data_IF_143563225198
#
_entry.id   IF_143563225198
#
_cell.length_a   1.000
_cell.length_b   1.000
_cell.length_c   1.000
_cell.angle_alpha   90.00
_cell.angle_beta   90.00
_cell.angle_gamma   90.00
#
_symmetry.space_group_name_H-M   'P 1'
#
loop_
_entity.id
_entity.type
_entity.pdbx_description
1 polymer ?
#
# COMPACT_ATOMS: atom_id res chain seq x y z
N UNK A 1 -47.16 15.99 15.57
CA UNK A 1 -46.38 15.52 14.20
C UNK A 1 -45.09 16.51 14.08
N UNK A 2 -44.13 15.78 14.80
CA UNK A 2 -42.96 16.48 14.63
C UNK A 2 -42.09 16.06 13.35
N UNK A 3 -41.73 17.11 12.68
CA UNK A 3 -41.16 17.57 10.90
C UNK A 3 -39.98 16.82 11.66
N UNK A 4 -39.51 15.56 11.29
CA UNK A 4 -38.38 15.05 11.02
C UNK A 4 -37.84 15.59 10.73
N UNK A 5 -36.32 16.15 11.14
CA UNK A 5 -35.38 17.13 10.71
C UNK A 5 -34.08 16.03 9.84
N UNK A 6 -35.01 15.69 8.37
CA UNK A 6 -34.74 14.64 7.38
C UNK A 6 -33.47 15.71 7.12
N UNK A 7 -32.03 15.37 7.24
CA UNK A 7 -31.17 15.71 6.15
C UNK A 7 -29.97 16.14 6.67
N UNK A 8 -29.95 16.79 7.91
CA UNK A 8 -28.72 17.19 8.42
C UNK A 8 -27.88 16.13 9.06
N UNK A 9 -26.86 16.11 8.48
CA UNK A 9 -26.03 15.09 8.87
C UNK A 9 -25.84 15.43 10.52
N UNK A 10 -25.20 14.82 11.21
CA UNK A 10 -24.89 15.43 12.71
C UNK A 10 -23.09 15.93 12.29
N UNK A 11 -22.71 17.05 12.89
CA UNK A 11 -21.44 17.49 12.95
C UNK A 11 -21.00 16.82 14.05
N UNK A 12 -19.93 16.00 14.31
CA UNK A 12 -19.43 15.21 15.46
C UNK A 12 -18.20 16.21 16.32
N UNK A 13 -18.27 16.65 17.23
CA UNK A 13 -17.92 17.67 18.01
C UNK A 13 -16.84 16.90 19.01
N UNK A 14 -17.02 15.75 19.35
CA UNK A 14 -16.47 15.06 20.30
C UNK A 14 -16.53 13.27 20.42
N UNK A 15 -16.12 12.26 21.34
CA UNK A 15 -16.27 11.47 21.40
C UNK A 15 -17.56 10.56 22.06
N UNK A 16 -18.56 11.67 22.91
CA UNK A 16 -19.52 10.85 23.51
C UNK A 16 -20.50 11.17 22.13
N UNK A 17 -20.34 12.23 20.98
CA UNK A 17 -21.33 11.84 19.98
C UNK A 17 -20.96 11.21 18.96
N UNK A 18 -19.89 10.83 18.64
CA UNK A 18 -19.02 9.84 17.84
C UNK A 18 -19.73 8.55 18.38
N UNK A 19 -19.83 8.01 19.29
CA UNK A 19 -19.49 6.85 20.87
C UNK A 19 -21.52 6.51 19.89
N UNK A 20 -22.24 7.76 20.18
CA UNK A 20 -23.45 6.97 20.19
C UNK A 20 -24.02 7.03 18.62
N UNK A 21 -23.09 7.83 17.69
CA UNK A 21 -23.29 7.70 16.51
C UNK A 21 -22.60 6.34 15.90
N UNK A 22 -21.90 5.97 16.12
CA UNK A 22 -21.23 4.01 16.26
C UNK A 22 -22.20 3.02 16.91
N UNK A 23 -23.09 3.13 17.87
CA UNK A 23 -23.79 1.97 18.50
C UNK A 23 -24.44 1.55 17.57
N UNK A 24 -25.01 1.96 16.33
CA UNK A 24 -26.07 1.31 15.73
C UNK A 24 -25.17 0.79 14.08
N UNK A 25 -24.17 0.98 14.07
CA UNK A 25 -23.63 1.05 12.66
C UNK A 25 -22.52 -0.24 12.79
N UNK A 26 -22.67 -0.86 10.93
CA UNK A 26 -21.63 -2.10 10.58
C UNK A 26 -20.33 -2.38 10.97
N UNK A 27 -19.98 -3.27 12.17
CA UNK A 27 -18.54 -3.71 12.54
C UNK A 27 -17.38 -3.34 11.14
N UNK A 28 -18.15 -3.22 10.38
CA UNK A 28 -16.99 -3.26 8.87
C UNK A 28 -16.32 -1.86 8.99
N UNK A 29 -17.72 -0.99 9.13
CA UNK A 29 -17.68 0.69 8.67
C UNK A 29 -16.75 1.00 10.12
N UNK A 30 -16.80 0.43 11.40
CA UNK A 30 -16.28 0.89 12.85
C UNK A 30 -14.97 0.75 12.63
N UNK A 31 -14.45 -0.28 11.81
CA UNK A 31 -13.28 -1.13 11.70
C UNK A 31 -12.60 -0.02 10.35
N UNK A 32 -13.15 0.55 9.72
CA UNK A 32 -12.67 1.25 8.35
C UNK A 32 -12.11 2.47 9.07
N UNK A 33 -13.15 3.33 9.60
CA UNK A 33 -13.26 4.66 10.81
C UNK A 33 -12.18 4.53 11.69
N UNK A 34 -11.51 3.22 12.57
CA UNK A 34 -10.33 3.19 12.84
C UNK A 34 -9.19 2.77 12.09
N UNK A 35 -9.12 2.50 10.87
CA UNK A 35 -7.76 2.54 10.03
C UNK A 35 -7.57 4.05 9.80
N UNK A 36 -8.78 4.78 9.59
CA UNK A 36 -8.67 6.51 8.81
C UNK A 36 -7.85 6.91 10.01
N UNK A 37 -8.49 6.89 11.26
CA UNK A 37 -8.06 7.54 12.65
C UNK A 37 -6.58 6.94 12.75
N UNK A 38 -6.27 5.89 12.83
CA UNK A 38 -5.04 5.60 12.79
C UNK A 38 -3.93 6.35 11.44
N UNK A 39 -3.94 5.84 10.56
CA UNK A 39 -3.45 6.79 9.42
C UNK A 39 -3.55 8.28 9.84
N UNK A 40 -3.89 9.02 10.07
CA UNK A 40 -4.02 10.28 10.76
C UNK A 40 -2.93 10.48 11.63
N UNK A 41 -2.54 9.66 12.35
CA UNK A 41 -1.25 9.80 13.37
C UNK A 41 -0.31 9.08 12.89
N UNK A 42 0.38 8.37 11.48
CA UNK A 42 1.45 7.68 10.99
C UNK A 42 2.33 8.81 11.20
N UNK A 43 2.29 9.83 10.04
CA UNK A 43 3.50 10.99 10.08
C UNK A 43 4.66 10.80 11.97
N UNK A 44 3.37 10.89 12.51
CA UNK A 44 4.30 10.91 13.91
C UNK A 44 4.93 9.51 14.37
N UNK A 45 4.71 8.28 13.52
CA UNK A 45 5.70 7.47 13.81
C UNK A 45 6.96 7.21 12.71
N UNK A 46 7.32 8.15 11.54
CA UNK A 46 8.02 8.74 11.14
C UNK A 46 9.75 9.76 12.28
N UNK A 47 8.44 10.61 12.78
CA UNK A 47 9.48 11.31 13.54
C UNK A 47 10.44 10.44 14.36
N UNK A 48 9.92 9.17 14.96
CA UNK A 48 10.31 8.37 16.00
C UNK A 48 11.39 7.68 15.23
N UNK A 49 11.34 7.02 14.03
CA UNK A 49 12.29 6.71 12.74
C UNK A 49 13.70 7.90 12.54
N UNK A 50 13.15 9.05 12.27
CA UNK A 50 14.32 9.90 11.94
C UNK A 50 15.16 10.35 13.31
N UNK A 51 14.66 10.00 14.08
CA UNK A 51 15.62 10.16 15.50
C UNK A 51 16.67 8.78 15.72
N UNK A 52 15.87 7.55 14.95
CA UNK A 52 16.48 6.55 15.65
C UNK A 52 17.63 5.88 14.43
N UNK A 53 18.40 6.47 13.69
CA UNK A 53 19.02 7.02 12.41
C UNK A 53 20.14 5.33 12.87
N UNK A 54 20.15 4.84 14.14
CA UNK A 54 21.47 3.86 14.18
C UNK A 54 20.29 2.44 14.85
N UNK A 55 19.30 2.58 15.66
CA UNK A 55 18.95 1.63 16.51
C UNK A 55 18.05 0.62 15.82
N UNK A 56 18.31 -0.62 16.02
CA UNK A 56 17.50 -1.59 15.05
C UNK A 56 16.33 -1.97 15.99
N UNK A 57 16.21 -1.78 17.29
CA UNK A 57 15.19 -1.74 18.35
C UNK A 57 13.60 -0.67 17.41
N UNK A 58 14.11 0.49 17.17
CA UNK A 58 13.46 1.83 17.29
C UNK A 58 12.72 0.98 15.04
N UNK A 59 13.91 0.71 14.58
CA UNK A 59 12.94 0.32 12.64
C UNK A 59 12.35 -0.72 13.31
N UNK A 60 12.60 -1.55 14.17
CA UNK A 60 11.21 -2.71 13.88
C UNK A 60 10.52 -2.72 14.87
N UNK A 61 10.04 -1.79 15.48
CA UNK A 61 9.35 -1.14 16.08
C UNK A 61 8.25 -0.13 15.23
N UNK A 62 8.99 0.74 14.64
CA UNK A 62 8.23 1.83 13.32
C UNK A 62 7.83 0.46 12.32
N UNK A 63 8.27 -0.87 11.69
CA UNK A 63 8.06 -1.61 10.91
C UNK A 63 6.80 -2.38 11.23
N UNK A 64 6.92 -2.82 12.38
CA UNK A 64 5.73 -3.44 13.30
C UNK A 64 4.80 -2.12 13.20
N UNK A 65 4.52 -1.29 13.70
CA UNK A 65 3.30 -0.17 13.18
C UNK A 65 2.81 0.05 11.83
N UNK A 66 3.88 -0.20 10.77
CA UNK A 66 3.40 0.33 9.40
C UNK A 66 2.63 -1.15 9.32
N UNK A 67 3.36 -2.39 9.71
CA UNK A 67 2.47 -3.70 9.46
C UNK A 67 1.03 -3.60 9.72
N UNK A 68 0.84 -2.79 10.89
CA UNK A 68 -0.14 -3.15 11.78
C UNK A 68 -1.02 -2.12 11.08
N UNK A 69 -0.82 -1.08 10.87
CA UNK A 69 -1.71 0.03 10.10
C UNK A 69 -2.03 -0.58 8.73
N UNK A 70 -1.33 -1.05 7.75
CA UNK A 70 -1.48 -1.63 6.20
C UNK A 70 -2.18 -2.79 6.66
N UNK A 71 -2.20 -4.00 7.58
CA UNK A 71 -3.17 -5.01 7.71
C UNK A 71 -4.49 -4.63 7.93
N UNK A 72 -4.59 -3.38 9.20
CA UNK A 72 -5.89 -2.91 9.20
C UNK A 72 -6.91 -2.60 8.39
N UNK A 73 -6.05 -1.57 7.30
CA UNK A 73 -6.36 -1.03 5.83
C UNK A 73 -6.85 -2.04 5.22
N UNK A 74 -6.30 -3.09 4.45
CA UNK A 74 -6.47 -4.48 4.04
C UNK A 74 -7.66 -5.24 4.46
N UNK A 75 -8.10 -5.44 6.06
CA UNK A 75 -8.77 -6.47 6.61
C UNK A 75 -10.24 -5.27 6.29
N UNK A 76 -9.98 -4.54 6.60
CA UNK A 76 -11.11 -3.70 6.59
C UNK A 76 -12.08 -3.51 5.14
N UNK A 77 -11.13 -4.05 3.99
CA UNK A 77 -11.66 -3.61 2.66
C UNK A 77 -11.50 -5.33 1.88
N UNK A 78 -10.70 -6.28 2.33
CA UNK A 78 -10.64 -7.57 2.06
C UNK A 78 -10.99 -8.23 2.70
N UNK A 79 -11.56 -9.23 2.44
CA UNK A 79 -12.16 -10.47 3.48
C UNK A 79 -11.38 -11.50 2.74
N UNK A 80 -10.44 -11.74 4.57
CA UNK A 80 -9.08 -12.55 4.33
C UNK A 80 -9.25 -13.29 5.98
N UNK A 81 -9.32 -14.81 6.18
CA UNK A 81 -9.19 -15.57 7.48
C UNK A 81 -7.51 -15.30 7.56
N UNK A 82 -6.45 -14.96 7.13
CA UNK A 82 -4.86 -15.26 7.33
C UNK A 82 -4.77 -13.50 7.90
N UNK A 83 -5.51 -12.88 7.22
CA UNK A 83 -4.96 -11.36 7.64
C UNK A 83 -5.41 -11.18 9.23
N UNK A 84 -6.75 -12.10 9.34
CA UNK A 84 -6.86 -12.03 10.67
C UNK A 84 -6.14 -12.52 11.86
N UNK A 85 -5.49 -13.66 11.32
CA UNK A 85 -4.70 -14.36 12.09
C UNK A 85 -3.45 -13.78 12.36
N UNK A 86 -3.14 -12.59 11.07
CA UNK A 86 -1.81 -12.21 10.94
C UNK A 86 -2.12 -10.90 12.32
N UNK A 87 -3.52 -10.13 12.36
CA UNK A 87 -3.31 -9.10 12.83
C UNK A 87 -3.31 -9.75 14.57
N UNK A 88 -3.69 -10.65 14.72
CA UNK A 88 -3.63 -11.01 16.59
C UNK A 88 -1.88 -11.38 16.56
N UNK A 89 -1.54 -11.86 15.83
CA UNK A 89 0.16 -11.71 15.72
C UNK A 89 0.63 -10.70 15.65
N UNK A 90 0.31 -9.47 15.44
CA UNK A 90 1.05 -8.32 15.06
C UNK A 90 0.45 -7.53 16.86
N UNK A 91 -0.86 -7.70 16.86
CA UNK A 91 -1.31 -6.85 18.28
C UNK A 91 -0.65 -7.36 18.88
N UNK A 92 0.20 -8.42 19.27
CA UNK A 92 0.96 -9.29 20.69
C UNK A 92 2.32 -8.81 20.47
N UNK A 93 2.82 -8.89 18.91
CA UNK A 93 4.15 -8.47 18.69
C UNK A 93 4.54 -6.69 19.33
N UNK A 94 3.19 -5.78 18.89
CA UNK A 94 3.30 -4.69 19.16
C UNK A 94 2.82 -4.21 20.40
N UNK A 95 2.07 -4.65 21.06
CA UNK A 95 1.94 -4.54 22.74
C UNK A 95 3.33 -4.93 23.37
N UNK A 96 4.23 -6.25 22.66
CA UNK A 96 5.36 -6.07 23.59
C UNK A 96 6.23 -4.81 23.77
N UNK A 97 6.39 -4.60 22.05
CA UNK A 97 7.33 -3.14 21.91
C UNK A 97 6.45 -2.45 22.65
N UNK A 98 5.76 -2.22 22.78
CA UNK A 98 4.83 -0.94 23.72
C UNK A 98 5.10 -1.04 24.47
N UNK A 99 5.14 -1.91 25.45
CA UNK A 99 5.65 -2.50 27.29
C UNK A 99 6.67 -1.85 27.04
N UNK A 100 8.07 -2.30 26.28
CA UNK A 100 9.50 -2.35 26.28
C UNK A 100 9.63 -0.51 26.26
N UNK A 101 8.93 0.51 25.15
CA UNK A 101 9.03 1.28 24.72
C UNK A 101 8.91 2.03 26.18
N UNK A 102 7.57 1.86 27.22
CA UNK A 102 7.05 2.38 28.46
C UNK A 102 7.81 1.92 29.24
N UNK A 103 8.33 1.36 29.53
CA UNK A 103 9.62 0.70 30.37
C UNK A 103 11.01 1.82 30.65
N UNK A 104 11.35 2.09 29.06
CA UNK A 104 12.49 2.95 28.75
C UNK A 104 11.83 4.27 29.20
N UNK A 105 10.84 4.69 29.06
CA UNK A 105 10.06 6.25 29.16
C UNK A 105 10.26 6.61 30.17
N UNK A 106 9.29 5.01 31.21
CA UNK A 106 8.88 5.84 32.55
C UNK A 106 10.36 5.44 33.15
N UNK A 107 11.16 4.62 33.33
CA UNK A 107 13.28 4.29 33.98
C UNK A 107 13.59 6.17 33.23
N UNK A 108 13.84 6.48 32.06
CA UNK A 108 14.30 8.12 31.96
C UNK A 108 13.38 9.37 32.51
N UNK A 109 11.97 8.74 32.99
CA UNK A 109 11.07 10.06 33.92
C UNK A 109 11.85 9.83 34.96
N UNK A 110 11.90 8.57 35.93
CA UNK A 110 12.75 8.38 36.90
C UNK A 110 13.42 8.89 37.37
N UNK A 111 14.28 8.99 36.33
CA UNK A 111 15.77 9.18 36.45
C UNK A 111 15.72 11.71 36.90
N UNK A 112 14.94 11.29 36.29
CA UNK A 112 14.60 13.18 36.70
C UNK A 112 14.35 13.33 38.08
N UNK A 113 13.85 12.58 38.83
CA UNK A 113 13.59 12.79 40.57
C UNK A 113 15.55 12.73 41.02
N UNK A 114 16.39 11.68 40.23
CA UNK A 114 17.70 11.96 40.39
C UNK A 114 18.63 13.07 39.87
N UNK A 115 18.04 14.59 41.19
CA UNK A 115 18.96 15.88 41.13
C UNK A 115 20.55 15.69 40.21
N UNK A 116 21.60 14.60 40.99
CA UNK A 116 22.61 14.63 40.63
C UNK A 116 23.31 13.94 38.86
N UNK A 117 22.27 13.48 38.34
CA UNK A 117 22.81 12.88 37.18
C UNK A 117 21.47 13.90 35.84
N UNK A 118 20.33 14.75 36.44
CA UNK A 118 20.09 15.98 35.20
C UNK A 118 21.21 16.92 35.52
N UNK A 119 21.94 17.06 36.79
CA UNK A 119 22.88 18.38 36.33
C UNK A 119 24.18 18.25 35.31
N UNK A 120 24.62 16.59 35.22
CA UNK A 120 25.81 16.13 34.76
C UNK A 120 24.82 15.91 33.20
N UNK A 121 23.66 15.93 32.93
CA UNK A 121 22.92 15.48 31.50
C UNK A 121 22.14 16.88 31.11
N UNK A 122 21.94 17.45 32.15
CA UNK A 122 21.69 19.00 31.25
C UNK A 122 22.92 19.84 30.89
N UNK A 123 24.19 19.66 31.88
CA UNK A 123 25.61 20.10 31.74
C UNK A 123 26.20 19.09 30.02
N UNK A 124 26.13 18.53 30.15
CA UNK A 124 26.16 17.56 28.74
C UNK A 124 25.29 18.18 27.34
N UNK A 125 23.81 18.12 28.09
CA UNK A 125 23.07 18.76 26.57
C UNK A 125 22.62 20.43 26.91
N UNK A 126 23.39 21.18 28.22
CA UNK A 126 23.64 22.79 27.73
C UNK A 126 24.57 22.63 27.30
N UNK A 127 25.55 21.73 26.86
CA UNK A 127 26.81 21.58 25.73
C UNK A 127 26.60 20.88 24.09
N UNK A 128 25.33 20.10 24.21
CA UNK A 128 24.30 20.00 23.21
C UNK A 128 22.90 20.14 22.85
N UNK A 129 22.61 22.40 22.53
CA UNK A 129 21.54 22.79 22.59
C UNK A 129 20.57 22.23 23.08
N UNK A 130 19.41 22.73 24.41
CA UNK A 130 18.47 22.46 25.00
C UNK A 130 17.52 22.19 24.14
N UNK A 131 17.12 23.00 22.90
CA UNK A 131 16.43 23.19 22.01
C UNK A 131 15.89 21.40 21.58
N UNK A 132 16.62 20.89 21.52
CA UNK A 132 16.96 19.38 20.88
C UNK A 132 16.10 18.49 21.74
N UNK A 133 16.54 18.50 23.20
CA UNK A 133 16.17 17.51 24.24
C UNK A 133 14.79 17.67 24.06
N UNK A 134 14.01 18.56 24.41
CA UNK A 134 12.59 18.77 24.61
C UNK A 134 11.57 18.36 23.02
N UNK A 135 12.32 18.40 22.12
CA UNK A 135 11.56 18.21 20.79
C UNK A 135 12.05 16.94 20.51
N UNK A 136 13.01 15.99 20.95
CA UNK A 136 12.83 14.76 21.12
C UNK A 136 12.00 14.04 22.23
N UNK A 137 11.77 14.42 23.57
CA UNK A 137 10.56 14.29 24.27
C UNK A 137 9.25 14.04 23.94
N UNK A 138 8.80 15.51 23.18
CA UNK A 138 7.62 15.76 22.41
C UNK A 138 7.67 14.94 21.40
N UNK A 139 8.49 14.35 20.21
CA UNK A 139 8.28 13.36 19.46
C UNK A 139 8.29 12.03 20.05
N UNK A 140 8.84 11.24 21.03
CA UNK A 140 8.64 9.92 21.69
C UNK A 140 7.07 10.35 22.10
N UNK A 141 6.85 11.11 22.93
CA UNK A 141 5.26 11.17 23.46
C UNK A 141 4.33 11.13 21.98
N UNK A 142 4.66 11.77 21.21
CA UNK A 142 3.75 11.56 19.97
C UNK A 142 3.81 10.56 19.40
N UNK A 143 5.22 9.92 19.32
CA UNK A 143 4.90 8.34 18.83
C UNK A 143 4.68 7.57 19.80
N UNK A 144 4.32 7.65 21.45
CA UNK A 144 3.40 6.77 21.55
C UNK A 144 2.53 6.95 22.01
N UNK A 145 1.68 7.78 21.73
CA UNK A 145 0.33 8.08 21.25
C UNK A 145 -0.19 7.25 19.86
N UNK A 146 1.13 7.49 18.80
CA UNK A 146 0.72 7.31 17.91
C UNK A 146 0.38 5.58 17.56
N UNK A 147 1.36 4.77 18.40
CA UNK A 147 1.47 3.58 18.30
C UNK A 147 -0.20 2.60 19.31
N UNK A 148 -0.31 3.76 19.93
CA UNK A 148 -1.14 3.39 21.66
C UNK A 148 -2.82 3.42 20.38
N UNK A 149 -2.81 4.09 19.26
CA UNK A 149 -3.79 4.54 18.06
C UNK A 149 -3.96 3.36 17.36
N UNK A 150 -2.81 3.07 17.06
CA UNK A 150 -2.61 2.03 16.03
C UNK A 150 -3.09 0.61 16.73
N UNK A 151 -2.92 0.44 17.77
CA UNK A 151 -2.55 -1.02 18.54
C UNK A 151 -4.20 -0.89 18.65
N UNK A 152 -5.06 0.15 19.30
CA UNK A 152 -6.03 0.10 19.29
C UNK A 152 -6.98 -0.49 18.35
N UNK A 153 -6.34 0.40 17.22
CA UNK A 153 -7.25 0.10 15.52
C UNK A 153 -7.02 -1.31 15.23
N UNK A 154 -5.84 -2.05 15.80
CA UNK A 154 -5.53 -3.69 15.28
C UNK A 154 -6.07 -4.58 16.01
N UNK A 155 -6.64 -4.07 17.44
CA UNK A 155 -7.67 -4.30 18.19
C UNK A 155 -8.77 -4.37 17.81
N UNK A 156 -9.17 -3.20 16.94
CA UNK A 156 -10.50 -3.27 16.18
C UNK A 156 -10.99 -4.55 15.68
N UNK A 157 -10.01 -4.78 14.48
CA UNK A 157 -9.73 -6.06 13.82
C UNK A 157 -9.83 -7.52 14.60
N UNK A 158 -8.60 -7.89 15.51
CA UNK A 158 -8.58 -8.77 16.15
C UNK A 158 -10.19 -9.08 17.10
N UNK A 159 -10.89 -7.80 17.48
CA UNK A 159 -11.88 -8.50 18.25
C UNK A 159 -13.20 -9.02 17.52
N UNK A 160 -13.86 -9.97 17.85
CA UNK A 160 -15.20 -10.16 17.55
C UNK A 160 -16.12 -9.76 17.72
N UNK A 161 -16.05 -9.07 18.99
CA UNK A 161 -17.31 -8.31 19.93
C UNK A 161 -17.73 -6.93 19.43
N UNK A 162 -19.06 -6.71 19.39
CA UNK A 162 -18.96 -5.16 18.80
C UNK A 162 -18.62 -4.01 19.97
N UNK A 163 -18.73 -4.12 21.58
CA UNK A 163 -18.17 -3.70 22.72
C UNK A 163 -16.97 -3.44 22.56
N UNK A 164 -16.08 -4.09 22.09
CA UNK A 164 -14.85 -3.74 21.73
C UNK A 164 -14.19 -3.15 20.68
N UNK A 165 -15.04 -3.37 19.45
CA UNK A 165 -14.60 -2.78 17.64
C UNK A 165 -14.95 -0.98 18.42
N UNK A 166 -15.97 -0.70 18.95
CA UNK A 166 -16.45 0.01 19.28
C UNK A 166 -15.46 1.08 20.17
N UNK A 167 -15.44 0.96 21.33
CA UNK A 167 -14.02 1.47 22.03
C UNK A 167 -12.62 1.53 22.07
N UNK A 168 -11.92 0.37 20.82
CA UNK A 168 -10.98 0.56 20.09
C UNK A 168 -11.27 1.64 19.08
N UNK A 169 -12.08 1.97 18.11
CA UNK A 169 -12.04 3.12 17.36
C UNK A 169 -12.54 4.30 17.88
N UNK A 170 -12.68 4.08 19.55
CA UNK A 170 -12.70 5.71 20.17
C UNK A 170 -11.82 5.46 20.69
N UNK A 171 -10.80 5.10 20.90
CA UNK A 171 -9.77 5.34 21.29
C UNK A 171 -8.73 5.22 20.15
N UNK A 172 -8.89 4.92 19.48
CA UNK A 172 -7.76 5.54 17.88
C UNK A 172 -8.14 6.96 17.68
N UNK A 173 -9.47 7.25 17.41
CA UNK A 173 -9.91 8.63 17.37
C UNK A 173 -9.35 9.54 18.38
N UNK A 174 -9.73 9.52 19.19
CA UNK A 174 -9.56 10.12 20.50
C UNK A 174 -7.62 10.89 20.58
N UNK A 175 -6.99 9.09 20.51
CA UNK A 175 -5.45 9.49 20.20
C UNK A 175 -5.01 10.24 19.08
N UNK A 176 -5.81 10.56 18.32
CA UNK A 176 -5.33 11.37 16.82
C UNK A 176 -5.51 13.08 17.51
N UNK A 177 -6.97 13.06 18.26
CA UNK A 177 -6.91 14.53 18.96
C UNK A 177 -6.28 14.63 19.55
N UNK A 178 -5.20 14.00 20.45
CA UNK A 178 -4.68 14.26 22.07
C UNK A 178 -3.25 14.21 21.48
N UNK A 179 -3.01 14.50 19.65
CA UNK A 179 -1.45 14.14 19.26
C UNK A 179 -1.42 16.20 19.19
N UNK A 180 -2.70 16.59 18.60
CA UNK A 180 -2.38 17.75 18.28
C UNK A 180 -3.22 19.00 19.38
N UNK A 181 -2.95 20.61 19.01
CA UNK A 181 -3.25 21.55 19.84
C UNK A 181 -4.88 21.64 19.95
N UNK A 182 -4.90 22.70 20.57
CA UNK A 182 -6.55 22.83 20.54
C UNK A 182 -7.11 23.48 19.22
N UNK A 183 -6.43 23.75 18.04
CA UNK A 183 -6.80 24.26 17.04
C UNK A 183 -6.79 22.95 16.57
N UNK A 184 -6.17 21.96 16.38
CA UNK A 184 -5.86 21.28 15.39
C UNK A 184 -7.07 19.95 15.99
N UNK A 185 -7.70 19.92 16.76
CA UNK A 185 -8.59 19.34 17.09
C UNK A 185 -9.73 19.35 16.58
N UNK A 186 -10.24 20.55 16.16
CA UNK A 186 -10.86 21.03 15.28
C UNK A 186 -11.26 20.18 13.50
N UNK A 187 -10.15 20.58 13.58
CA UNK A 187 -9.32 19.53 12.18
C UNK A 187 -9.57 18.56 11.88
N UNK A 188 -9.09 17.75 13.52
CA UNK A 188 -9.54 15.74 13.26
C UNK A 188 -11.03 15.62 13.77
N UNK A 189 -11.38 16.71 14.25
CA UNK A 189 -13.04 16.20 14.08
C UNK A 189 -13.90 16.36 13.06
N UNK A 190 -13.66 17.68 12.34
CA UNK A 190 -14.05 17.88 11.30
C UNK A 190 -13.59 16.46 10.14
N UNK A 191 -12.76 16.05 9.57
CA UNK A 191 -12.25 15.08 9.01
C UNK A 191 -13.00 13.61 9.73
N UNK A 192 -13.35 14.07 10.99
CA UNK A 192 -14.20 12.22 11.25
C UNK A 192 -15.43 12.65 11.22
N UNK A 193 -15.96 13.62 11.08
CA UNK A 193 -17.48 14.39 10.90
C UNK A 193 -17.92 13.86 9.39
N UNK A 194 -16.76 14.43 8.64
CA UNK A 194 -16.77 13.98 7.26
C UNK A 194 -16.53 12.77 6.85
N UNK A 195 -16.25 11.52 7.42
CA UNK A 195 -15.66 10.59 7.59
C UNK A 195 -17.01 9.57 7.60
N UNK A 196 -18.10 9.99 8.60
CA UNK A 196 -19.32 9.99 8.51
C UNK A 196 -20.87 10.13 7.93
N UNK A 197 -20.08 11.29 7.13
CA UNK A 197 -20.83 11.85 6.31
C UNK A 197 -21.37 11.08 4.74
N UNK A 198 -20.51 10.11 4.50
CA UNK A 198 -20.41 9.24 3.24
C UNK A 198 -21.94 8.63 2.99
N UNK A 199 -22.75 9.25 2.37
CA UNK A 199 -23.91 8.00 1.82
C UNK A 199 -23.65 6.96 1.70
N UNK A 200 -22.65 6.15 1.28
CA UNK A 200 -22.06 4.83 0.65
C UNK A 200 -21.98 4.20 1.96
N UNK A 201 -21.58 4.79 3.15
CA UNK A 201 -21.04 4.06 4.56
C UNK A 201 -21.48 2.70 4.77
N UNK A 202 -22.77 2.20 4.33
CA UNK A 202 -23.16 1.00 4.95
C UNK A 202 -22.95 -0.42 3.86
N UNK A 203 -23.02 0.00 2.32
CA UNK A 203 -23.05 -0.85 1.50
C UNK A 203 -21.55 -1.12 0.44
N UNK A 204 -20.66 -0.27 1.14
CA UNK A 204 -19.03 -0.12 0.50
C UNK A 204 -18.31 0.78 1.50
N UNK A 205 -18.26 0.25 2.79
CA UNK A 205 -17.22 1.42 3.71
C UNK A 205 -16.30 1.19 3.57
N UNK A 206 -15.33 0.58 2.36
CA UNK A 206 -14.07 0.94 2.14
C UNK A 206 -13.64 1.79 1.12
N UNK A 207 -15.07 1.98 0.38
CA UNK A 207 -14.80 3.32 -0.52
C UNK A 207 -14.54 4.84 0.03
N UNK A 208 -14.53 4.96 1.37
CA UNK A 208 -14.22 6.00 2.44
C UNK A 208 -12.47 5.69 2.21
N UNK A 209 -11.81 4.68 2.13
CA UNK A 209 -10.62 5.14 1.61
C UNK A 209 -10.34 5.93 0.42
N UNK A 210 -10.70 6.28 -0.29
CA UNK A 210 -11.04 7.02 -1.80
C UNK A 210 -11.60 8.57 -1.12
N UNK A 211 -11.50 8.75 -0.23
CA UNK A 211 -11.70 10.65 0.44
C UNK A 211 -9.95 10.27 0.90
N UNK A 212 -9.91 11.68 0.73
CA UNK A 212 -8.52 12.17 1.15
C UNK A 212 -8.78 12.57 2.72
N UNK A 213 -8.00 11.59 3.56
CA UNK A 213 -7.15 11.59 4.45
C UNK A 213 -7.88 12.69 5.87
N UNK A 214 -7.47 13.90 5.09
CA UNK A 214 -8.01 15.46 5.24
C UNK A 214 -8.38 16.02 4.20
N UNK A 215 -9.92 16.06 4.29
CA UNK A 215 -10.56 17.24 3.49
C UNK A 215 -10.43 18.09 3.11
N UNK A 216 -9.91 19.14 4.20
CA UNK A 216 -9.36 20.39 4.46
C UNK A 216 -7.92 20.49 4.18
N UNK A 217 -6.98 20.81 3.85
CA UNK A 217 -5.64 20.35 3.54
C UNK A 217 -5.29 21.15 5.03
N UNK A 218 -4.42 20.44 6.21
CA UNK A 218 -4.36 21.13 7.59
C UNK A 218 -3.12 22.04 7.59
N UNK A 219 -3.89 22.41 9.04
CA UNK A 219 -2.58 23.24 9.15
C UNK A 219 -1.59 23.10 8.88
N UNK A 220 -0.16 24.17 9.53
CA UNK A 220 1.11 24.13 8.87
C UNK A 220 1.67 22.85 9.84
N UNK A 221 1.40 22.66 10.52
CA UNK A 221 2.09 21.71 11.67
C UNK A 221 1.93 20.20 11.06
N UNK A 222 0.68 19.66 10.94
CA UNK A 222 0.51 18.46 10.39
C UNK A 222 1.39 18.34 8.37
N UNK A 223 1.35 19.21 8.04
CA UNK A 223 1.58 19.49 6.75
C UNK A 223 3.63 19.55 6.75
N UNK A 224 4.23 20.12 8.02
CA UNK A 224 5.15 19.83 8.48
C UNK A 224 5.61 18.46 8.83
N UNK A 225 4.36 17.50 10.03
CA UNK A 225 5.14 15.99 10.12
C UNK A 225 4.84 14.99 8.88
N UNK A 226 4.36 15.53 8.09
CA UNK A 226 4.21 14.71 6.72
C UNK A 226 5.22 14.91 6.06
N UNK A 227 5.81 16.07 5.59
CA UNK A 227 7.20 16.60 4.57
C UNK A 227 8.18 15.95 5.82
N UNK A 228 8.26 16.06 6.89
CA UNK A 228 9.15 15.45 7.54
C UNK A 228 9.67 13.82 7.87
N UNK A 229 8.25 13.02 7.15
CA UNK A 229 8.10 11.63 7.17
C UNK A 229 8.23 11.21 5.52
N UNK A 230 8.40 12.14 5.07
CA UNK A 230 8.70 12.00 3.82
C UNK A 230 10.24 12.38 3.27
N UNK A 231 10.49 13.04 3.91
CA UNK A 231 12.25 13.38 3.52
C UNK A 231 13.02 12.27 4.86
N UNK A 232 12.33 12.25 5.66
CA UNK A 232 13.46 11.08 6.08
C UNK A 232 13.28 9.91 5.84
N UNK A 233 12.68 9.38 5.46
CA UNK A 233 11.72 8.27 4.83
C UNK A 233 12.42 7.94 3.39
N UNK A 234 12.43 9.16 2.52
CA UNK A 234 12.94 9.47 0.98
C UNK A 234 14.76 9.15 1.30
N UNK A 235 15.13 9.34 2.55
CA UNK A 235 16.82 8.97 2.46
C UNK A 235 16.82 7.57 2.41
N UNK A 236 16.59 7.05 2.78
CA UNK A 236 16.48 5.35 3.16
C UNK A 236 15.42 4.59 2.01
N UNK A 237 15.72 4.27 1.06
CA UNK A 237 15.31 3.18 0.12
C UNK A 237 14.12 1.82 0.25
N UNK A 238 14.70 1.28 1.56
CA UNK A 238 13.62 0.66 2.04
C UNK A 238 12.67 1.03 2.89
N UNK A 239 12.31 2.11 2.54
CA UNK A 239 11.05 3.46 3.30
C UNK A 239 10.33 3.68 2.12
N UNK A 240 10.62 3.74 1.38
CA UNK A 240 10.30 4.07 -0.02
C UNK A 240 8.52 3.90 -0.14
N UNK A 241 8.44 2.49 -0.15
CA UNK A 241 7.44 1.71 -0.52
C UNK A 241 6.18 2.48 0.61
N UNK A 242 6.52 2.35 1.86
CA UNK A 242 5.97 3.22 3.16
C UNK A 242 4.97 4.56 2.46
N UNK A 243 6.24 5.22 2.26
CA UNK A 243 6.26 6.81 1.90
C UNK A 243 4.95 6.71 0.81
N UNK A 244 4.78 5.79 -0.66
CA UNK A 244 4.08 6.34 -1.46
C UNK A 244 2.95 5.45 -1.12
N UNK A 245 3.03 4.42 -0.49
CA UNK A 245 1.43 3.69 0.12
C UNK A 245 0.62 5.00 0.89
N UNK A 246 1.38 5.32 2.17
CA UNK A 246 0.78 6.58 3.09
C UNK A 246 0.36 7.88 2.04
N UNK A 247 1.14 8.43 0.73
CA UNK A 247 0.77 9.16 0.10
C UNK A 247 -0.38 9.94 -0.77
N UNK A 248 -0.46 8.22 -0.95
CA UNK A 248 -1.98 6.99 -1.64
C UNK A 248 -2.95 7.66 -0.91
N UNK A 249 -2.74 7.17 0.61
CA UNK A 249 -3.81 6.68 1.34
C UNK A 249 -4.41 7.82 1.66
N UNK A 250 -3.18 9.57 1.66
CA UNK A 250 -3.61 11.05 2.20
C UNK A 250 -4.38 11.52 1.27
N UNK A 251 -4.05 11.32 -0.29
CA UNK A 251 -4.78 11.87 -1.15
C UNK A 251 -6.25 11.13 -1.96
N UNK A 252 -6.57 10.26 -1.10
CA UNK A 252 -7.82 9.42 -1.46
C UNK A 252 -7.26 8.44 -2.51
N UNK A 253 -6.56 8.00 -3.29
CA UNK A 253 -5.70 7.62 -4.33
C UNK A 253 -4.82 6.06 -3.93
N UNK A 254 -5.93 5.66 -2.83
CA UNK A 254 -5.36 3.93 -2.12
C UNK A 254 -5.01 2.99 -3.27
N UNK A 255 -3.50 2.42 -3.28
CA UNK A 255 -2.39 1.33 -3.99
C UNK A 255 -3.71 0.20 -4.28
N UNK A 256 -3.37 -0.56 -5.18
CA UNK A 256 -4.20 -2.04 -5.81
C UNK A 256 -4.16 -2.37 -4.65
N UNK A 257 -5.27 -3.05 -3.82
CA UNK A 257 -5.93 -3.42 -2.47
C UNK A 257 -5.19 -5.06 -2.73
N UNK A 258 -4.79 -5.91 -3.78
CA UNK A 258 -4.77 -7.19 -4.01
C UNK A 258 -3.22 -7.01 -4.11
N UNK A 259 -2.36 -5.98 -4.47
CA UNK A 259 -1.09 -5.37 -3.73
C UNK A 259 -0.39 -5.27 -2.36
N UNK A 260 -1.60 -4.49 -1.68
CA UNK A 260 -1.34 -4.08 -0.46
C UNK A 260 -1.48 -5.64 0.35
N UNK A 261 -2.40 -6.51 0.12
CA UNK A 261 -2.89 -7.76 0.49
C UNK A 261 -1.57 -8.45 0.68
N UNK A 262 -0.72 -8.60 -0.45
CA UNK A 262 0.11 -9.64 -0.74
C UNK A 262 1.39 -8.94 0.09
N UNK A 263 1.19 -7.62 0.33
CA UNK A 263 2.46 -7.53 1.37
C UNK A 263 2.20 -7.35 2.61
N UNK A 264 0.71 -7.69 3.21
CA UNK A 264 0.29 -7.78 4.18
C UNK A 264 0.72 -9.14 5.16
N UNK A 265 0.07 -10.23 4.36
CA UNK A 265 0.37 -11.98 4.09
C UNK A 265 1.47 -12.42 3.81
N UNK A 266 3.00 -10.86 4.25
CA UNK A 266 4.27 -11.66 4.10
C UNK A 266 4.52 -12.18 5.39
N UNK A 267 5.09 -13.22 5.33
CA UNK A 267 5.56 -14.55 6.18
C UNK A 267 6.16 -13.72 7.18
N UNK A 268 5.79 -13.88 8.94
CA UNK A 268 5.92 -13.18 10.34
C UNK A 268 7.57 -13.47 10.07
N UNK A 269 8.56 -14.22 9.58
CA UNK A 269 9.88 -14.33 9.57
C UNK A 269 10.47 -13.37 8.80
N UNK A 270 9.73 -13.01 7.65
CA UNK A 270 10.56 -11.79 6.91
C UNK A 270 10.24 -10.53 7.34
N UNK A 271 9.08 -10.60 8.46
CA UNK A 271 9.13 -9.33 9.36
C UNK A 271 9.48 -9.03 10.76
N UNK A 272 10.26 -10.27 11.01
CA UNK A 272 11.10 -10.38 12.43
C UNK A 272 12.71 -9.98 11.59
N UNK A 273 12.39 -10.40 10.53
CA UNK A 273 14.07 -10.04 9.42
C UNK A 273 14.28 -8.42 9.51
N UNK A 274 14.06 -7.82 9.70
CA UNK A 274 13.65 -6.48 9.60
C UNK A 274 13.26 -5.39 8.65
N UNK A 275 13.28 -4.21 8.40
CA UNK A 275 12.81 -3.53 7.32
C UNK A 275 13.61 -3.61 5.44
N UNK A 276 15.13 -3.90 5.98
CA UNK A 276 16.02 -4.25 4.48
C UNK A 276 14.89 -5.83 4.26
N UNK A 277 15.05 -6.58 4.80
CA UNK A 277 14.13 -8.05 4.42
C UNK A 277 12.74 -7.93 3.44
N UNK A 278 11.89 -6.90 4.66
CA UNK A 278 10.84 -6.40 4.07
C UNK A 278 11.05 -5.18 2.63
N UNK A 279 11.44 -5.12 2.68
CA UNK A 279 11.69 -3.73 1.26
C UNK A 279 12.27 -4.62 0.15
N UNK A 280 12.86 -6.18 0.26
CA UNK A 280 13.35 -6.63 -0.74
C UNK A 280 12.36 -7.66 -1.32
N UNK A 281 11.14 -8.24 -0.30
CA UNK A 281 10.30 -8.69 -0.22
C UNK A 281 8.94 -7.91 -1.04
N UNK A 282 8.57 -6.56 -0.79
CA UNK A 282 7.34 -6.19 -1.42
C UNK A 282 8.09 -5.22 -2.80
N UNK A 283 9.77 -5.47 -3.04
CA UNK A 283 10.35 -5.18 -3.87
C UNK A 283 9.47 -6.19 -4.89
N UNK A 284 10.17 -7.40 -4.79
CA UNK A 284 9.53 -7.99 -5.95
C UNK A 284 8.13 -8.83 -5.63
N UNK A 285 7.37 -8.15 -4.63
CA UNK A 285 6.16 -8.44 -4.94
C UNK A 285 5.25 -7.23 -6.34
N UNK A 286 5.91 -5.62 -5.71
CA UNK A 286 5.64 -4.90 -6.83
C UNK A 286 6.18 -5.06 -8.20
N UNK A 287 7.65 -6.08 -8.36
CA UNK A 287 7.69 -6.53 -10.09
C UNK A 287 6.79 -7.10 -10.41
N UNK A 288 6.34 -8.40 -9.67
CA UNK A 288 5.29 -9.51 -10.02
C UNK A 288 4.29 -8.93 -10.47
N UNK A 289 3.34 -7.88 -9.55
CA UNK A 289 2.51 -7.49 -10.20
C UNK A 289 2.13 -6.14 -11.15
N UNK A 290 3.45 -5.86 -11.19
CA UNK A 290 3.98 -4.95 -12.81
C UNK A 290 3.83 -5.78 -14.08
N UNK A 291 4.31 -7.14 -13.64
CA UNK A 291 4.41 -7.75 -14.78
C UNK A 291 2.89 -8.65 -15.47
N UNK A 292 2.17 -8.74 -14.35
CA UNK A 292 0.86 -9.70 -14.09
C UNK A 292 -0.17 -8.37 -15.17
N UNK A 293 0.10 -7.02 -14.76
CA UNK A 293 -0.52 -6.13 -15.62
C UNK A 293 -0.07 -6.10 -16.77
N UNK A 294 0.89 -5.82 -17.33
CA UNK A 294 1.22 -6.11 -18.36
C UNK A 294 1.09 -7.18 -19.47
N UNK A 295 1.52 -8.25 -18.72
CA UNK A 295 0.49 -9.70 -19.62
C UNK A 295 -1.10 -9.38 -19.74
N UNK A 296 -1.59 -9.11 -19.00
CA UNK A 296 -3.13 -9.10 -18.63
C UNK A 296 -3.68 -7.77 -19.89
N UNK A 297 -2.82 -6.20 -20.23
CA UNK A 297 -3.10 -5.65 -21.31
C UNK A 297 -2.42 -5.83 -22.40
N UNK A 298 -1.38 -6.70 -23.13
CA UNK A 298 -1.29 -7.34 -24.32
C UNK A 298 -1.73 -8.34 -24.43
N UNK A 299 -2.03 -9.19 -23.46
CA UNK A 299 -3.80 -10.36 -23.36
C UNK A 299 -5.13 -9.98 -24.00
N UNK A 300 -5.50 -8.53 -23.37
CA UNK A 300 -6.75 -7.78 -23.83
C UNK A 300 -6.34 -7.57 -25.14
N UNK A 301 -5.40 -6.80 -25.45
CA UNK A 301 -5.31 -6.25 -27.19
C UNK A 301 -4.92 -7.14 -28.34
N UNK A 302 -4.51 -8.36 -27.80
CA UNK A 302 -4.74 -9.47 -28.46
C UNK A 302 -6.31 -9.70 -28.75
N UNK A 303 -7.06 -10.02 -27.71
CA UNK A 303 -8.15 -10.33 -28.10
C UNK A 303 -8.71 -9.41 -28.67
N UNK A 304 -9.05 -8.11 -28.40
CA UNK A 304 -9.68 -7.40 -29.27
C UNK A 304 -9.25 -7.48 -30.44
N UNK A 305 -8.31 -7.48 -31.20
CA UNK A 305 -7.80 -7.86 -32.72
C UNK A 305 -8.55 -9.23 -33.11
N UNK A 306 -8.74 -10.21 -32.05
CA UNK A 306 -9.75 -10.95 -32.79
C UNK A 306 -11.06 -11.22 -32.12
N UNK A 307 -11.66 -9.81 -31.61
CA UNK A 307 -12.95 -10.04 -31.40
C UNK A 307 -13.21 -8.74 -32.25
N UNK A 308 -12.69 -8.05 -33.21
CA UNK A 308 -12.69 -6.83 -34.70
C UNK A 308 -13.12 -7.71 -35.89
N UNK A 309 -12.47 -9.25 -35.51
CA UNK A 309 -13.20 -10.16 -36.66
C UNK A 309 -14.35 -10.54 -37.34
N UNK A 310 -15.39 -10.42 -35.88
CA UNK A 310 -16.78 -10.89 -35.97
C UNK A 310 -17.82 -9.57 -35.58
N UNK A 311 -17.58 -8.74 -36.15
CA UNK A 311 -18.10 -7.66 -36.89
C UNK A 311 -19.67 -8.03 -37.11
N UNK A 312 -20.94 -7.64 -36.63
CA UNK A 312 -22.43 -7.91 -36.90
C UNK A 312 -22.34 -8.10 -38.36
N UNK A 313 -22.56 -8.76 -39.05
CA UNK A 313 -23.21 -8.60 -40.52
C UNK A 313 -22.67 -9.32 -42.18
N UNK A 314 -21.55 -10.03 -41.99
CA UNK A 314 -20.60 -10.57 -43.27
C UNK A 314 -20.00 -11.60 -43.21
N UNK A 315 -20.86 -12.48 -44.07
CA UNK A 315 -20.37 -13.53 -44.05
C UNK A 315 -19.58 -13.93 -45.01
N UNK A 316 -18.57 -13.01 -44.52
CA UNK A 316 -16.67 -13.02 -45.45
C UNK A 316 -16.10 -13.72 -45.18
N UNK A 317 -15.46 -14.71 -45.89
CA UNK A 317 -14.86 -15.76 -46.29
C UNK A 317 -13.75 -15.05 -45.43
N UNK A 318 -12.83 -15.49 -44.35
CA UNK A 318 -11.42 -15.15 -43.59
C UNK A 318 -10.80 -14.72 -44.62
N UNK A 319 -10.25 -13.33 -44.49
CA UNK A 319 -9.42 -12.14 -45.30
C UNK A 319 -8.20 -13.58 -45.80
N UNK A 320 -7.79 -13.07 -46.70
CA UNK A 320 -5.83 -13.75 -47.02
C UNK A 320 -4.89 -13.45 -46.15
N UNK A 321 -4.60 -13.48 -45.31
CA UNK A 321 -2.96 -12.91 -44.25
C UNK A 321 -3.89 -13.05 -42.67
N UNK A 322 -4.94 -13.94 -42.46
CA UNK A 322 -5.45 -13.98 -41.12
C UNK A 322 -4.15 -14.33 -40.63
N UNK A 323 -3.78 -13.88 -39.32
CA UNK A 323 -3.43 -14.28 -38.11
C UNK A 323 -3.87 -15.79 -37.32
N UNK A 324 -4.07 -16.77 -37.60
CA UNK A 324 -4.00 -17.75 -36.72
C UNK A 324 -3.38 -18.20 -35.67
N UNK A 325 -4.42 -19.63 -34.54
CA UNK A 325 -3.70 -19.78 -33.31
C UNK A 325 -2.12 -20.25 -33.44
N UNK A 326 -1.83 -20.87 -34.29
CA UNK A 326 -0.61 -21.73 -34.48
C UNK A 326 0.40 -20.24 -34.82
N UNK A 327 0.11 -19.20 -35.62
CA UNK A 327 1.02 -18.09 -35.59
C UNK A 327 1.25 -17.06 -34.51
N UNK A 328 0.17 -17.26 -33.56
CA UNK A 328 0.80 -16.86 -32.13
C UNK A 328 1.29 -17.67 -31.25
N UNK A 329 1.17 -18.74 -31.41
CA UNK A 329 1.66 -19.59 -30.28
C UNK A 329 3.36 -19.41 -29.90
N UNK A 330 4.52 -19.04 -30.45
CA UNK A 330 5.61 -18.27 -30.36
C UNK A 330 5.58 -17.04 -28.98
N UNK A 331 4.48 -16.50 -29.30
CA UNK A 331 4.10 -15.37 -28.09
C UNK A 331 3.10 -15.51 -26.93
N UNK A 332 2.22 -16.69 -27.16
CA UNK A 332 1.35 -17.07 -26.29
C UNK A 332 1.71 -18.08 -25.36
N UNK A 333 2.52 -19.02 -25.79
CA UNK A 333 3.61 -19.85 -24.63
C UNK A 333 4.60 -19.69 -23.43
N UNK A 334 5.20 -18.44 -24.45
CA UNK A 334 5.96 -17.76 -23.02
C UNK A 334 5.02 -16.92 -22.43
N UNK A 335 4.24 -16.26 -22.76
CA UNK A 335 3.04 -14.93 -21.78
C UNK A 335 2.81 -16.35 -20.54
N UNK A 336 2.02 -17.21 -21.09
CA UNK A 336 1.22 -18.32 -20.23
C UNK A 336 2.23 -18.91 -19.28
N UNK A 337 3.67 -19.41 -19.28
CA UNK A 337 4.51 -19.42 -18.54
C UNK A 337 4.55 -18.82 -17.45
N UNK A 338 5.35 -17.21 -17.78
CA UNK A 338 4.57 -16.11 -16.66
C UNK A 338 4.20 -16.39 -16.41
N UNK A 339 2.64 -16.32 -16.48
CA UNK A 339 1.38 -15.57 -15.92
C UNK A 339 1.68 -16.79 -14.99
N UNK A 340 1.45 -18.38 -15.47
CA UNK A 340 1.96 -19.33 -14.21
C UNK A 340 2.66 -19.18 -13.45
N UNK A 341 3.76 -18.87 -13.64
CA UNK A 341 4.55 -18.38 -12.38
C UNK A 341 4.40 -17.21 -11.80
N UNK A 342 3.76 -16.58 -11.58
CA UNK A 342 3.60 -15.00 -11.11
C UNK A 342 2.40 -15.58 -10.19
N UNK A 343 1.74 -17.05 -10.36
CA UNK A 343 0.94 -17.61 -9.57
C UNK A 343 1.25 -18.48 -8.69
N UNK A 344 2.89 -19.21 -8.72
CA UNK A 344 3.38 -19.77 -8.17
C UNK A 344 3.86 -19.60 -6.74
N UNK A 345 3.55 -20.55 -5.37
CA UNK A 345 4.05 -20.02 -4.71
C UNK A 345 5.67 -19.64 -4.46
N UNK A 346 6.69 -21.04 -5.15
CA UNK A 346 8.03 -20.65 -5.31
C UNK A 346 8.13 -20.59 -6.48
N UNK A 347 8.32 -19.35 -7.60
CA UNK A 347 8.52 -18.98 -8.88
C UNK A 347 9.48 -20.11 -8.96
N UNK A 348 10.03 -20.35 -10.02
CA UNK A 348 11.22 -21.03 -11.32
C UNK A 348 11.50 -20.27 -12.15
N UNK A 349 13.36 -20.07 -11.76
CA UNK A 349 14.31 -18.86 -12.39
C UNK A 349 14.35 -19.55 -13.72
N UNK A 350 14.43 -20.95 -14.05
CA UNK A 350 14.92 -21.34 -15.43
C UNK A 350 13.79 -21.40 -15.93
N UNK A 351 12.36 -21.81 -15.80
CA UNK A 351 10.89 -21.15 -16.27
C UNK A 351 11.16 -19.79 -16.99
N UNK A 352 11.17 -19.27 -16.01
CA UNK A 352 10.77 -17.59 -16.09
C UNK A 352 11.94 -16.91 -17.21
N UNK A 353 13.03 -17.38 -16.88
CA UNK A 353 14.19 -16.98 -18.03
C UNK A 353 14.20 -17.81 -19.30
N UNK A 354 13.46 -19.36 -19.58
CA UNK A 354 13.45 -19.60 -20.49
C UNK A 354 11.97 -18.72 -21.28
N UNK A 355 11.03 -18.37 -20.41
CA UNK A 355 10.09 -17.78 -20.85
C UNK A 355 10.59 -16.03 -21.34
N UNK A 356 10.82 -15.53 -20.75
CA UNK A 356 11.78 -14.49 -21.52
C UNK A 356 12.52 -14.66 -22.80
N UNK A 357 13.44 -15.60 -22.80
CA UNK A 357 14.32 -15.78 -23.95
C UNK A 357 13.40 -16.10 -25.11
N UNK A 358 12.48 -16.68 -24.85
CA UNK A 358 10.90 -16.65 -25.75
C UNK A 358 10.63 -15.57 -26.04
N UNK A 359 10.24 -15.00 -25.49
CA UNK A 359 9.75 -13.51 -25.83
C UNK A 359 10.65 -12.71 -26.78
N UNK A 360 12.00 -12.39 -26.17
CA UNK A 360 13.29 -11.89 -27.05
C UNK A 360 13.05 -12.77 -28.31
N UNK A 361 13.05 -13.92 -28.44
CA UNK A 361 13.01 -14.72 -29.90
C UNK A 361 12.09 -14.59 -30.48
N UNK A 362 10.48 -14.04 -30.16
CA UNK A 362 9.41 -13.72 -30.43
C UNK A 362 9.85 -12.14 -31.19
N UNK A 363 10.23 -11.77 -30.50
CA UNK A 363 10.38 -10.19 -30.99
C UNK A 363 11.54 -9.98 -32.27
N UNK A 364 12.74 -10.43 -31.88
CA UNK A 364 13.97 -10.61 -33.20
C UNK A 364 13.27 -11.13 -34.67
N UNK A 365 12.14 -12.25 -33.99
CA UNK A 365 11.54 -12.65 -35.27
C UNK A 365 10.62 -11.70 -36.10
N UNK A 366 10.19 -10.76 -35.12
CA UNK A 366 9.34 -10.15 -36.18
C UNK A 366 10.09 -8.77 -36.34
N UNK A 367 11.24 -8.16 -35.87
CA UNK A 367 12.07 -7.14 -36.28
C UNK A 367 12.85 -7.79 -37.58
N UNK A 368 13.23 -8.87 -37.61
CA UNK A 368 13.97 -9.35 -38.99
C UNK A 368 13.17 -9.26 -40.05
N UNK A 369 11.65 -9.62 -39.90
CA UNK A 369 10.72 -9.84 -41.23
C UNK A 369 9.97 -8.61 -41.58
N UNK A 370 10.09 -7.52 -40.61
CA UNK A 370 9.89 -6.08 -40.71
C UNK A 370 11.74 -5.65 -42.35
N UNK A 371 12.41 -5.62 -41.07
CA UNK A 371 13.60 -5.32 -42.02
C UNK A 371 13.71 -6.26 -43.73
N UNK A 372 13.63 -7.59 -44.04
CA UNK A 372 13.63 -8.04 -44.78
C UNK A 372 12.27 -7.69 -45.52
N UNK A 373 10.92 -7.21 -45.16
CA UNK A 373 9.84 -6.70 -45.90
C UNK A 373 9.88 -5.84 -46.28
N UNK A 374 11.14 -4.35 -45.78
CA UNK A 374 11.57 -3.25 -46.46
C UNK A 374 12.11 -3.90 -47.52
N UNK A 375 13.93 -4.96 -47.83
CA UNK A 375 14.21 -5.25 -48.74
C UNK A 375 13.98 -5.72 -49.46
N UNK A 376 12.56 -6.81 -49.12
CA UNK A 376 11.97 -7.54 -50.67
C UNK A 376 10.64 -6.92 -50.96
N UNK A 377 10.20 -5.71 -50.43
CA UNK A 377 8.83 -4.99 -51.05
C UNK A 377 9.58 -4.62 -52.65
N UNK A 378 10.24 -4.05 -52.91
CA UNK A 378 10.78 -3.98 -54.15
C UNK A 378 10.23 -5.41 -55.27
N UNK A 379 10.44 -6.70 -54.61
CA UNK A 379 10.24 -7.67 -55.50
C UNK A 379 8.89 -8.19 -56.25
N UNK A 380 7.97 -8.95 -55.14
CA UNK A 380 8.01 -10.07 -55.52
C UNK A 380 6.23 -9.71 -55.38
N UNK A 381 5.02 -10.12 -55.46
CA UNK A 381 3.29 -9.85 -55.26
C UNK A 381 2.76 -11.50 -54.61
N UNK A 382 3.94 -12.42 -54.51
CA UNK A 382 3.40 -13.70 -53.72
C UNK A 382 3.67 -13.75 -52.39
N UNK A 383 4.05 -13.06 -51.53
CA UNK A 383 4.25 -12.99 -50.10
C UNK A 383 3.19 -12.36 -48.76
N UNK A 384 1.95 -12.30 -49.63
CA UNK A 384 0.94 -11.16 -49.09
C UNK A 384 0.69 -11.64 -47.36
N UNK A 385 0.58 -13.35 -47.46
CA UNK A 385 0.27 -13.58 -45.69
C UNK A 385 1.17 -13.47 -44.91
N UNK A 386 2.68 -13.54 -45.55
CA UNK A 386 3.75 -13.43 -44.26
C UNK A 386 3.37 -11.50 -43.64
N UNK A 387 3.47 -11.07 -44.80
CA UNK A 387 3.47 -9.50 -44.78
C UNK A 387 2.84 -8.84 -43.52
N UNK A 388 1.45 -9.35 -43.77
CA UNK A 388 0.12 -9.37 -43.05
C UNK A 388 0.28 -9.58 -41.58
N UNK A 389 1.08 -10.59 -41.51
CA UNK A 389 1.16 -11.32 -40.01
C UNK A 389 2.19 -10.12 -39.89
N UNK A 390 3.37 -9.78 -39.97
CA UNK A 390 4.59 -9.49 -39.62
C UNK A 390 4.05 -7.94 -39.04
N UNK A 391 3.02 -7.20 -40.39
CA UNK A 391 2.66 -6.35 -39.78
C UNK A 391 2.21 -5.74 -38.48
N UNK A 392 1.04 -6.87 -38.61
CA UNK A 392 -0.21 -7.12 -36.95
C UNK A 392 0.66 -7.26 -35.84
N UNK A 393 1.76 -8.16 -36.23
CA UNK A 393 2.75 -8.48 -34.91
C UNK A 393 3.51 -7.41 -34.39
N UNK A 394 3.99 -6.38 -35.26
CA UNK A 394 4.96 -5.13 -35.63
C UNK A 394 3.81 -4.20 -34.34
N UNK A 395 2.24 -4.29 -34.65
CA UNK A 395 1.69 -3.68 -33.50
C UNK A 395 1.23 -4.10 -32.08
N UNK A 396 2.20 -5.01 -31.69
CA UNK A 396 2.30 -5.09 -30.75
C UNK A 396 3.91 -4.80 -30.15
N UNK A 397 5.04 -4.91 -31.05
CA UNK A 397 6.15 -5.00 -30.66
C UNK A 397 6.47 -4.22 -29.34
N UNK A 398 6.20 -2.97 -29.07
CA UNK A 398 5.58 -2.29 -27.80
C UNK A 398 5.15 -3.09 -26.13
N UNK A 399 4.27 -3.73 -26.38
CA UNK A 399 3.41 -4.08 -25.37
C UNK A 399 4.56 -5.37 -25.19
N UNK A 400 4.78 -6.16 -26.22
CA UNK A 400 5.68 -7.46 -25.93
C UNK A 400 7.32 -7.21 -25.30
N UNK A 401 7.68 -5.80 -25.61
CA UNK A 401 8.82 -5.02 -25.06
C UNK A 401 9.09 -4.80 -23.64
N UNK A 402 7.19 -3.86 -23.34
CA UNK A 402 7.02 -3.91 -22.02
C UNK A 402 7.03 -4.79 -20.92
N UNK A 403 6.26 -6.31 -21.57
CA UNK A 403 6.21 -7.41 -20.64
C UNK A 403 7.55 -8.23 -20.43
N UNK A 404 8.49 -8.09 -21.60
CA UNK A 404 10.17 -8.62 -21.57
C UNK A 404 10.58 -7.59 -20.38
N UNK A 405 10.30 -6.53 -20.42
CA UNK A 405 11.21 -5.26 -19.49
C UNK A 405 10.23 -5.91 -17.70
N UNK A 406 8.94 -5.97 -18.11
CA UNK A 406 8.76 -6.10 -16.55
C UNK A 406 8.91 -7.55 -16.07
N UNK A 407 9.35 -8.81 -16.61
CA UNK A 407 9.41 -10.06 -16.90
C UNK A 407 11.25 -10.15 -15.71
N UNK A 408 12.05 -9.39 -16.76
CA UNK A 408 13.58 -8.96 -16.44
C UNK A 408 13.40 -8.47 -15.39
N UNK A 409 12.70 -7.32 -14.64
CA UNK A 409 12.51 -6.49 -13.65
C UNK A 409 12.34 -7.52 -12.10
N UNK A 410 11.49 -8.73 -12.75
CA UNK A 410 10.45 -9.20 -11.72
C UNK A 410 11.92 -10.37 -11.47
N UNK A 411 12.43 -10.59 -12.17
CA UNK A 411 13.64 -11.57 -11.94
C UNK A 411 14.38 -11.43 -11.40
N UNK A 412 14.85 -9.76 -11.47
CA UNK A 412 16.01 -9.56 -10.96
C UNK A 412 15.81 -9.29 -9.27
N UNK A 413 14.39 -9.45 -8.58
CA UNK A 413 13.89 -8.68 -7.96
C UNK A 413 13.33 -10.27 -6.79
N UNK A 414 13.95 -11.40 -8.13
CA UNK A 414 13.20 -12.61 -7.47
C UNK A 414 15.17 -13.18 -6.83
N UNK A 415 16.07 -13.61 -7.35
CA UNK A 415 17.08 -13.48 -7.24
C UNK A 415 18.72 -12.82 -7.59
#
# INVERSE_FOLDING_TARGET
MTIANEGLMPVLNDVEELTEWLEDKPHTLQRVLAARGALRVAPSIATALALSNEDLKHRQFALTLFRALLTICVTSTVKNKELEHSANSILKTASAYRQAFHKTSETLSSYEDGRPVLSALATAMRKTSAKTGLNTLQAEHRTDKAASSILAATQTIASSTKVSVTESTLVTIRLSTLQTDDADKIIVWEAVSQDTTYDGLIDAPHQLFKNPLWPNIPAKQLSDEKAAFEYNSSRQQKWGFWVRWYDAMWHGEPMDWALQEAVALLPNVDWQAGPERIAERIKEIEARFALKARIAELEASLAQTRAGRFGIGGNSPPPEGQLDEADLTPLVRPLQVLKAETEAETPSKSRIQQAIDGLRATLKWIGGHIDAGIGAGMKTAGAAVGTTFVAKLAGYGDEIARVLAAAEAWLKALF
#
